data_IF_358159286557
#
_entry.id   IF_358159286557
#
_cell.length_a   1.000
_cell.length_b   1.000
_cell.length_c   1.000
_cell.angle_alpha   90.00
_cell.angle_beta   90.00
_cell.angle_gamma   90.00
#
_symmetry.space_group_name_H-M   'P 1'
#
loop_
_entity.id
_entity.type
_entity.pdbx_description
1 polymer ?
#
# COMPACT_ATOMS: atom_id res chain seq x y z
N UNK A 1 -3.62 -14.97 20.46
CA UNK A 1 -2.47 -15.77 19.44
C UNK A 1 -1.00 -15.25 19.92
N UNK A 2 -0.04 -15.44 20.10
CA UNK A 2 1.58 -14.82 20.56
C UNK A 2 1.20 -14.38 18.43
N UNK A 3 1.69 -12.96 18.15
CA UNK A 3 1.93 -12.72 17.02
C UNK A 3 3.93 -13.30 16.51
N UNK A 4 4.01 -14.06 15.71
CA UNK A 4 5.47 -14.66 15.56
C UNK A 4 6.40 -13.41 15.27
N UNK A 5 7.42 -13.53 15.75
CA UNK A 5 8.79 -12.20 15.81
C UNK A 5 8.67 -12.06 13.82
N UNK A 6 8.61 -13.22 13.28
CA UNK A 6 8.99 -12.81 11.64
C UNK A 6 7.54 -12.10 10.89
N UNK A 7 6.26 -12.32 11.50
CA UNK A 7 4.96 -11.95 11.17
C UNK A 7 4.94 -10.03 11.42
N UNK A 8 5.60 -9.63 12.94
CA UNK A 8 5.99 -8.19 13.12
C UNK A 8 6.91 -7.68 12.58
N UNK A 9 8.01 -8.42 12.26
CA UNK A 9 9.31 -8.21 10.92
C UNK A 9 8.74 -7.63 10.07
N UNK A 10 8.30 -8.43 9.52
CA UNK A 10 7.64 -8.34 8.24
C UNK A 10 6.43 -7.41 7.71
N UNK A 11 5.92 -6.81 9.35
CA UNK A 11 5.02 -6.13 9.57
C UNK A 11 5.33 -4.71 9.14
N UNK A 12 6.56 -4.41 10.02
CA UNK A 12 7.22 -3.31 10.73
C UNK A 12 8.28 -3.13 8.63
N UNK A 13 8.87 -4.28 8.16
CA UNK A 13 9.16 -3.30 6.63
C UNK A 13 8.18 -3.20 5.50
N UNK A 14 6.72 -3.37 5.61
CA UNK A 14 5.82 -3.46 5.08
C UNK A 14 5.58 -1.94 5.38
N UNK A 15 5.54 -1.51 6.46
CA UNK A 15 5.57 -0.32 6.89
C UNK A 15 6.34 0.75 6.32
N UNK A 16 7.88 0.69 6.54
CA UNK A 16 8.75 0.77 5.94
C UNK A 16 8.79 1.08 4.46
N UNK A 17 8.30 -0.02 3.94
CA UNK A 17 8.53 0.28 2.14
C UNK A 17 7.25 1.51 2.06
N UNK A 18 6.20 1.31 2.03
CA UNK A 18 4.96 2.64 2.55
C UNK A 18 5.70 3.57 2.79
N UNK A 19 6.17 4.10 4.01
CA UNK A 19 6.77 5.22 4.97
C UNK A 19 7.80 5.78 3.30
N UNK A 20 8.70 5.02 2.97
CA UNK A 20 9.89 5.31 2.05
C UNK A 20 9.39 5.62 0.77
N UNK A 21 8.46 4.64 0.05
CA UNK A 21 7.60 5.00 -1.31
C UNK A 21 7.44 6.71 -1.22
N UNK A 22 6.26 6.77 -0.39
CA UNK A 22 5.15 7.94 0.22
C UNK A 22 6.31 9.45 0.40
N UNK A 23 7.46 9.12 1.48
CA UNK A 23 8.57 9.57 1.40
C UNK A 23 9.48 10.22 -0.06
N UNK A 24 9.46 9.33 -1.12
CA UNK A 24 10.11 8.99 -2.47
C UNK A 24 9.34 10.57 -3.06
N UNK A 25 7.92 10.12 -3.00
CA UNK A 25 6.92 10.57 -3.53
C UNK A 25 6.74 12.30 -3.20
N UNK A 26 6.96 12.36 -1.84
CA UNK A 26 7.13 13.89 -1.46
C UNK A 26 8.50 14.64 -1.93
N UNK A 27 9.37 14.06 -1.75
CA UNK A 27 10.54 14.80 -1.48
C UNK A 27 11.49 14.52 -2.89
N UNK A 28 11.16 13.01 -4.02
CA UNK A 28 12.08 12.66 -4.89
C UNK A 28 13.58 12.20 -5.09
N UNK A 29 13.80 11.95 -3.47
CA UNK A 29 14.87 12.18 -3.11
C UNK A 29 15.16 10.08 -3.27
N UNK A 30 15.99 9.56 -4.28
CA UNK A 30 16.26 8.33 -4.51
C UNK A 30 15.69 8.00 -5.97
N UNK A 31 14.95 8.79 -7.13
CA UNK A 31 14.72 8.64 -8.23
C UNK A 31 15.74 9.17 -8.92
N UNK A 32 16.41 10.43 -8.29
CA UNK A 32 17.66 10.89 -9.26
C UNK A 32 18.75 9.81 -9.12
N UNK A 33 18.86 9.10 -8.40
CA UNK A 33 19.77 8.08 -8.65
C UNK A 33 19.79 6.92 -9.16
N UNK A 34 18.35 6.77 -10.04
CA UNK A 34 18.00 5.77 -10.95
C UNK A 34 17.42 6.15 -12.12
N UNK A 35 18.35 7.43 -12.30
CA UNK A 35 18.05 8.32 -13.91
C UNK A 35 16.25 8.17 -14.04
N UNK A 36 15.54 8.20 -13.43
CA UNK A 36 13.98 8.35 -13.03
C UNK A 36 13.84 10.01 -13.84
N UNK A 37 13.34 10.55 -14.61
CA UNK A 37 12.71 11.99 -14.69
C UNK A 37 11.61 12.12 -13.77
N UNK A 38 12.01 12.81 -12.36
CA UNK A 38 11.34 12.93 -11.17
C UNK A 38 9.60 13.76 -11.75
N UNK A 39 9.89 14.77 -12.92
CA UNK A 39 8.96 15.37 -13.48
C UNK A 39 7.90 14.57 -14.39
N UNK A 40 8.52 13.29 -15.28
CA UNK A 40 7.59 12.93 -15.95
C UNK A 40 6.89 11.59 -15.23
N UNK A 41 7.69 10.71 -14.91
CA UNK A 41 7.48 9.44 -14.00
C UNK A 41 6.74 9.43 -12.88
N UNK A 42 6.38 10.81 -11.72
CA UNK A 42 5.58 10.98 -10.78
C UNK A 42 4.47 12.25 -10.84
N UNK A 43 4.45 13.03 -11.70
CA UNK A 43 3.94 13.98 -11.75
C UNK A 43 2.90 14.42 -13.16
N UNK A 44 1.90 13.75 -13.29
CA UNK A 44 0.84 12.88 -14.09
C UNK A 44 0.17 11.93 -14.75
N UNK A 45 -0.25 11.22 -14.91
CA UNK A 45 -1.16 10.16 -15.33
C UNK A 45 -0.21 8.87 -15.58
N UNK A 46 1.14 8.94 -14.75
CA UNK A 46 2.17 8.48 -15.33
C UNK A 46 3.08 6.93 -14.86
N UNK A 47 2.48 6.31 -13.30
CA UNK A 47 3.19 5.60 -13.42
C UNK A 47 2.40 4.40 -12.07
N UNK A 48 1.30 3.99 -13.17
CA UNK A 48 0.11 3.53 -12.15
C UNK A 48 1.17 1.56 -11.90
N UNK A 49 1.94 1.43 -12.15
CA UNK A 49 2.63 0.05 -12.31
C UNK A 49 2.81 0.32 -10.68
N UNK A 50 4.03 1.54 -10.23
CA UNK A 50 4.84 2.19 -9.04
C UNK A 50 3.78 2.09 -8.10
N UNK A 51 2.33 2.87 -8.34
CA UNK A 51 1.50 3.03 -7.33
C UNK A 51 0.77 1.60 -7.09
N UNK A 52 0.64 1.02 -8.20
CA UNK A 52 -0.15 -0.46 -8.02
C UNK A 52 0.38 -1.46 -7.24
N UNK A 53 2.47 -1.74 -7.25
CA UNK A 53 2.79 -2.51 -6.74
C UNK A 53 3.20 -1.55 -5.24
N UNK A 54 2.81 -0.72 -5.27
CA UNK A 54 3.21 -0.01 -3.56
C UNK A 54 2.04 -0.53 -2.80
N UNK A 55 1.14 -0.20 -3.37
CA UNK A 55 -0.42 -0.86 -2.00
C UNK A 55 -0.78 -1.90 -2.36
N UNK A 56 -0.60 -3.14 -3.22
CA UNK A 56 -0.04 -4.43 -3.74
C UNK A 56 0.35 -4.71 -2.68
N UNK A 57 2.08 -4.84 -2.62
CA UNK A 57 2.83 -4.96 -1.82
C UNK A 57 2.04 -5.02 -0.45
N UNK A 58 1.49 -4.05 -0.03
CA UNK A 58 1.35 -3.28 1.34
C UNK A 58 0.27 -3.95 1.76
N UNK A 59 -0.92 -3.86 1.10
CA UNK A 59 -1.54 -5.02 1.57
C UNK A 59 -1.76 -6.41 1.87
N UNK A 60 -0.68 -6.94 0.60
CA UNK A 60 -0.52 -8.27 1.05
C UNK A 60 0.53 -8.73 2.34
N UNK A 61 1.45 -7.89 2.76
CA UNK A 61 2.46 -7.72 4.36
C UNK A 61 1.00 -7.31 5.54
N UNK A 62 -0.08 -7.01 5.13
CA UNK A 62 -1.36 -7.12 6.31
C UNK A 62 -1.92 -7.96 6.15
N UNK A 63 -1.89 -9.13 5.39
CA UNK A 63 -2.36 -10.53 5.42
C UNK A 63 -1.88 -10.96 6.66
N UNK A 64 -0.67 -10.75 6.94
CA UNK A 64 0.26 -11.35 8.31
C UNK A 64 -0.29 -10.95 9.53
N UNK A 65 -1.22 -10.12 9.61
CA UNK A 65 -1.84 -9.11 10.80
C UNK A 65 -2.91 -10.75 11.45
N UNK A 66 -3.25 -10.06 12.68
CA UNK A 66 -4.20 -11.15 13.31
C UNK A 66 -5.74 -10.54 12.77
N UNK A 67 -7.15 -11.03 12.38
CA UNK A 67 -8.37 -10.80 11.52
C UNK A 67 -8.77 -9.41 11.85
N UNK A 68 -8.95 -8.97 13.07
CA UNK A 68 -9.10 -8.06 13.73
C UNK A 68 -8.51 -6.53 12.98
N UNK A 69 -7.20 -6.99 13.53
CA UNK A 69 -6.27 -5.46 12.98
C UNK A 69 -6.23 -6.20 11.37
N UNK A 70 -5.85 -6.70 10.68
CA UNK A 70 -5.70 -6.95 10.06
C UNK A 70 -7.38 -5.84 8.68
N UNK A 71 -8.55 -5.63 9.14
CA UNK A 71 -9.38 -5.25 8.72
C UNK A 71 -9.28 -3.51 8.71
N UNK A 72 -8.88 -3.40 9.63
CA UNK A 72 -8.74 -1.73 10.33
C UNK A 72 -7.40 -1.39 9.45
N UNK A 73 -6.01 -2.10 9.31
CA UNK A 73 -5.35 -1.76 8.39
C UNK A 73 -5.63 -1.37 6.85
N UNK A 74 -6.48 -2.37 6.66
CA UNK A 74 -6.97 -2.66 5.04
C UNK A 74 -7.82 -1.13 4.24
N UNK A 75 -8.67 -0.72 5.73
CA UNK A 75 -9.67 0.39 5.51
C UNK A 75 -8.41 1.52 5.68
N UNK A 76 -7.20 1.80 6.25
CA UNK A 76 -6.31 2.47 6.48
C UNK A 76 -6.02 2.52 5.49
N UNK A 77 -4.89 1.74 4.31
CA UNK A 77 -4.28 1.67 3.31
C UNK A 77 -5.29 2.53 2.41
N UNK A 78 -6.53 1.68 1.89
CA UNK A 78 -7.75 2.72 1.29
C UNK A 78 -7.75 4.20 1.83
N UNK A 79 -7.98 4.59 2.70
CA UNK A 79 -7.92 6.16 2.67
C UNK A 79 -6.82 6.63 2.94
N UNK A 80 -5.46 6.06 3.21
CA UNK A 80 -4.09 6.43 2.87
C UNK A 80 -3.69 6.77 1.27
N UNK A 81 -4.35 5.89 0.65
CA UNK A 81 -4.23 5.75 -0.84
C UNK A 81 -5.54 6.95 -1.77
N UNK A 82 -6.23 7.13 -0.94
CA UNK A 82 -7.38 8.50 -1.24
C UNK A 82 -7.12 9.81 -0.94
N UNK A 83 -6.33 9.44 0.18
CA UNK A 83 -5.53 10.73 1.07
C UNK A 83 -4.34 11.32 0.15
N UNK A 84 -3.18 10.29 -0.08
CA UNK A 84 -2.20 10.96 -0.89
C UNK A 84 -2.61 11.54 -1.82
N UNK A 85 -3.35 12.03 -3.09
CA UNK A 85 -4.20 12.27 -3.62
C UNK A 85 -4.60 13.98 -3.67
N UNK A 86 -5.82 13.55 -2.20
CA UNK A 86 -6.36 15.06 -1.63
C UNK A 86 -4.84 16.02 -1.12
N UNK A 87 -3.51 15.08 -0.24
CA UNK A 87 -2.63 15.85 0.05
C UNK A 87 -1.66 16.42 -0.90
N UNK A 88 -1.72 15.67 -2.04
CA UNK A 88 -0.99 16.43 -3.39
C UNK A 88 -1.57 17.56 -3.82
N UNK A 89 -3.17 17.57 -4.11
CA UNK A 89 -4.22 18.71 -4.64
C UNK A 89 -4.13 19.79 -3.55
N UNK A 90 -4.24 19.88 -2.27
CA UNK A 90 -4.20 20.72 -1.28
C UNK A 90 -2.82 21.28 -0.81
N UNK A 91 -1.74 20.70 -0.39
CA UNK A 91 -0.30 20.66 0.41
C UNK A 91 0.58 20.85 -0.55
N UNK A 92 0.76 20.94 -1.66
CA UNK A 92 1.81 20.67 -2.47
C UNK A 92 1.50 22.01 -3.38
N UNK A 93 2.45 22.93 -3.58
CA UNK A 93 2.39 23.98 -4.70
C UNK A 93 2.19 23.70 -6.06
N UNK A 94 1.73 23.41 -6.67
CA UNK A 94 1.72 23.18 -8.25
C UNK A 94 1.22 22.09 -8.88
N UNK A 95 0.51 21.28 -8.20
CA UNK A 95 0.00 19.63 -8.00
C UNK A 95 -1.21 19.48 -8.15
N UNK A 96 -1.94 19.11 -8.80
CA UNK A 96 -2.73 18.40 -8.98
C UNK A 96 -3.27 17.07 -8.58
N UNK A 97 -3.78 16.61 -7.70
CA UNK A 97 -4.11 14.98 -7.19
C UNK A 97 -5.23 14.57 -8.27
N UNK A 98 -4.66 13.49 -8.72
CA UNK A 98 -5.40 12.42 -9.86
C UNK A 98 -6.22 11.22 -9.23
N UNK A 99 -7.86 11.43 -9.77
CA UNK A 99 -8.40 10.41 -9.75
C UNK A 99 -8.30 9.15 -10.15
N UNK A 100 -7.48 8.93 -11.22
CA UNK A 100 -7.07 7.83 -11.93
C UNK A 100 -6.06 7.28 -10.65
N UNK A 101 -5.11 7.93 -10.35
CA UNK A 101 -4.06 7.50 -9.34
C UNK A 101 -4.49 6.54 -7.91
N UNK A 102 -5.49 7.68 -7.66
CA UNK A 102 -6.20 6.90 -6.19
C UNK A 102 -7.06 5.72 -7.01
N UNK A 103 -7.70 5.94 -7.98
CA UNK A 103 -8.64 4.52 -8.08
C UNK A 103 -7.43 3.30 -8.68
N UNK A 104 -6.02 3.47 -9.20
CA UNK A 104 -5.43 2.69 -9.07
C UNK A 104 -4.49 2.11 -7.88
N UNK A 105 -4.42 2.77 -6.50
CA UNK A 105 -4.01 2.96 -5.75
C UNK A 105 -5.20 2.09 -4.67
N UNK A 106 -6.53 2.29 -5.12
CA UNK A 106 -7.92 1.97 -4.07
C UNK A 106 -7.46 0.11 -4.28
N UNK A 107 -7.76 0.04 -6.24
CA UNK A 107 -7.68 -0.93 -6.61
C UNK A 107 -6.53 -2.37 -6.59
N UNK A 108 -5.37 -1.84 -6.14
CA UNK A 108 -4.17 -2.44 -6.04
C UNK A 108 -4.40 -3.30 -4.06
N UNK A 109 -4.78 -2.34 -3.32
CA UNK A 109 -6.02 -2.67 -2.14
C UNK A 109 -6.46 -4.11 -2.42
N UNK A 110 -7.29 -3.39 -3.45
CA UNK A 110 -8.93 -4.26 -3.25
C UNK A 110 -8.53 -5.76 -3.92
N UNK A 111 -7.39 -5.44 -5.25
CA UNK A 111 -7.06 -7.18 -5.55
C UNK A 111 -6.52 -8.17 -4.80
N UNK A 112 -5.94 -7.74 -3.10
CA UNK A 112 -5.71 -9.21 -2.32
C UNK A 112 -6.39 -8.86 -1.26
N UNK A 113 -7.31 -8.34 -1.50
CA UNK A 113 -8.74 -8.53 0.09
C UNK A 113 -9.58 -9.73 -0.38
N UNK A 114 -9.67 -10.37 -1.16
CA UNK A 114 -10.64 -11.56 -1.35
C UNK A 114 -10.15 -12.51 -1.48
N UNK A 115 -8.23 -12.45 -2.13
CA UNK A 115 -7.65 -13.57 -1.96
C UNK A 115 -7.35 -13.52 -0.56
N UNK A 116 -6.94 -12.52 0.63
CA UNK A 116 -6.40 -13.05 1.89
C UNK A 116 -7.51 -13.59 2.89
N UNK A 117 -8.94 -13.23 2.45
CA UNK A 117 -9.64 -13.42 3.34
C UNK A 117 -10.09 -14.97 2.96
N UNK A 118 -10.39 -15.69 1.67
CA UNK A 118 -9.89 -17.24 1.38
C UNK A 118 -8.97 -17.81 2.17
N UNK A 119 -7.35 -17.20 1.46
CA UNK A 119 -6.30 -17.91 2.41
C UNK A 119 -6.65 -18.56 4.00
N UNK A 120 -7.16 -17.25 4.79
CA UNK A 120 -7.76 -16.94 6.09
C UNK A 120 -8.82 -18.09 6.27
N UNK A 121 -9.43 -18.04 5.38
CA UNK A 121 -11.05 -19.54 5.82
C UNK A 121 -9.99 -20.34 5.28
N UNK A 122 -9.05 -20.64 4.18
CA UNK A 122 -8.78 -22.45 4.37
C UNK A 122 -7.92 -22.35 5.52
N UNK A 123 -6.93 -21.48 6.09
CA UNK A 123 -5.95 -21.53 7.01
C UNK A 123 -7.15 -22.14 8.60
N UNK A 124 -8.10 -21.36 8.71
CA UNK A 124 -9.02 -21.88 10.26
C UNK A 124 -9.83 -23.12 9.65
N UNK A 125 -10.12 -23.51 8.68
CA UNK A 125 -10.69 -24.84 8.58
C UNK A 125 -9.77 -26.02 8.87
N UNK A 126 -8.24 -25.71 7.99
CA UNK A 126 -7.10 -26.64 8.18
C UNK A 126 -6.87 -26.90 9.94
N UNK A 127 -7.17 -25.83 10.67
CA UNK A 127 -6.57 -25.99 12.61
C UNK A 127 -7.98 -26.41 13.11
N UNK A 128 -9.39 -26.32 12.86
CA UNK A 128 -10.28 -26.87 12.80
C UNK A 128 -10.72 -28.33 13.19
N UNK A 129 -10.04 -29.34 11.59
CA UNK A 129 -10.05 -30.38 11.33
C UNK A 129 -9.30 -31.08 11.86
N UNK A 130 -8.54 -30.67 12.54
CA UNK A 130 -7.49 -31.74 14.00
C UNK A 130 -8.22 -31.63 15.11
#
# INVERSE_FOLDING_TARGET
>A
MKQSPLSFALYISALFIVLIGLSSLFTGIGLSAINIESSHFFFGHGDWLFHFALFHLSSWLVYTLDSGKRRFVWCLLIALGIGSELAQTYWIQGRDGSMSDAAVNVLSVLCVYPISLLLSSLRQHHQTSK
#
